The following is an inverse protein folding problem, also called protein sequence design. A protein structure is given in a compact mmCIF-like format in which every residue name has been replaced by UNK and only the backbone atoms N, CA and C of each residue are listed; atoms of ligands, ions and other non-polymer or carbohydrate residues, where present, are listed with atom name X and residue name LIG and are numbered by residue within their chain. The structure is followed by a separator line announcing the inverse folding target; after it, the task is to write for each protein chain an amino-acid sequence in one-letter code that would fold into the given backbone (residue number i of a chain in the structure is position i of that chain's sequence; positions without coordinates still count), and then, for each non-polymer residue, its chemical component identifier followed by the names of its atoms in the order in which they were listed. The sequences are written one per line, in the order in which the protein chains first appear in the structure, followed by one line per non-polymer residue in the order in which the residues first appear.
data_IF_305558265893
#
_entry.id   IF_305558265893
#
_cell.length_a   1.000
_cell.length_b   1.000
_cell.length_c   1.000
_cell.angle_alpha   90.00
_cell.angle_beta   90.00
_cell.angle_gamma   90.00
#
_symmetry.space_group_name_H-M   'P 1'
#
loop_
_entity.id
_entity.type
_entity.pdbx_description
1 polymer ?
#
# COMPACT_ATOMS: atom_id res chain seq x y z
N UNK A 1 -0.35 3.71 11.62
CA UNK A 1 -0.61 2.73 9.84
C UNK A 1 -0.09 4.33 9.15
N UNK A 2 0.43 3.81 8.08
CA UNK A 2 1.17 4.64 7.03
C UNK A 2 0.83 4.70 5.98
N UNK A 3 0.42 5.86 5.08
CA UNK A 3 0.43 5.89 3.65
C UNK A 3 1.81 6.15 3.16
N UNK A 4 2.03 5.70 1.98
CA UNK A 4 3.45 5.92 1.55
C UNK A 4 3.68 5.95 -0.22
N UNK A 5 4.07 6.55 -0.95
CA UNK A 5 3.74 7.20 -2.21
C UNK A 5 5.09 6.26 -2.74
N UNK A 6 5.22 6.45 -4.36
CA UNK A 6 6.47 5.43 -4.94
C UNK A 6 7.34 5.75 -4.83
N UNK A 7 8.26 7.32 -4.35
CA UNK A 7 8.75 7.78 -3.91
C UNK A 7 9.61 7.43 -2.88
N UNK A 8 8.72 6.72 -1.65
CA UNK A 8 9.34 6.28 -0.63
C UNK A 8 9.08 7.43 0.63
N UNK A 9 8.04 8.12 0.14
CA UNK A 9 7.85 9.72 0.79
C UNK A 9 6.61 9.04 1.94
N UNK A 10 6.86 9.20 3.43
CA UNK A 10 5.30 9.35 3.57
C UNK A 10 4.65 10.15 3.88
N UNK A 11 3.75 10.10 3.06
CA UNK A 11 2.20 10.96 2.79
C UNK A 11 1.34 11.44 3.51
N UNK A 12 1.16 9.87 4.42
CA UNK A 12 0.10 10.27 5.92
C UNK A 12 0.55 9.05 7.11
N UNK A 13 0.46 9.44 8.26
CA UNK A 13 1.53 8.62 9.59
C UNK A 13 0.09 8.78 10.37
N UNK A 14 -0.50 8.02 10.47
CA UNK A 14 -1.54 7.68 12.44
C UNK A 14 -0.29 6.81 13.02
N UNK A 15 0.00 7.00 14.21
CA UNK A 15 0.85 6.96 15.70
C UNK A 15 -0.32 6.67 16.69
N UNK A 16 0.11 5.20 17.58
CA UNK A 16 -0.40 5.46 19.06
C UNK A 16 -2.00 4.92 19.31
N UNK A 17 -2.54 4.28 18.04
CA UNK A 17 -3.45 3.37 18.22
C UNK A 17 -3.80 2.32 18.89
N UNK A 18 -4.34 2.00 19.55
CA UNK A 18 -4.62 0.45 20.26
C UNK A 18 -5.06 -0.45 19.78
N UNK A 19 -3.61 -1.75 20.18
CA UNK A 19 -3.62 -2.26 19.10
C UNK A 19 -4.60 -3.78 19.01
N UNK A 20 -5.58 -3.43 20.01
CA UNK A 20 -7.12 -4.24 19.40
C UNK A 20 -7.65 -3.89 18.34
N UNK A 21 -7.38 -2.88 17.63
CA UNK A 21 -8.13 -2.48 16.44
C UNK A 21 -7.62 -3.45 15.00
N UNK A 22 -8.84 -4.16 14.10
CA UNK A 22 -8.05 -4.60 13.27
C UNK A 22 -7.30 -3.24 12.18
N UNK A 23 -6.60 -3.71 11.10
CA UNK A 23 -6.35 -2.88 10.51
C UNK A 23 -7.37 -2.14 9.69
N UNK A 24 -8.63 -2.87 9.01
CA UNK A 24 -9.34 -2.08 8.91
C UNK A 24 -10.16 -0.94 9.19
N UNK A 25 -10.71 -1.77 10.49
CA UNK A 25 -11.05 -0.85 12.15
C UNK A 25 -10.18 0.17 12.06
N UNK A 26 -8.63 0.70 12.56
CA UNK A 26 -7.73 1.07 12.52
C UNK A 26 -7.68 2.29 11.14
N UNK A 27 -7.74 2.05 9.68
CA UNK A 27 -8.21 2.84 8.72
C UNK A 27 -9.71 3.85 9.06
N UNK A 28 -10.51 2.84 9.05
CA UNK A 28 -12.05 3.53 9.27
C UNK A 28 -11.80 4.66 10.27
N UNK A 29 -11.17 4.20 11.15
CA UNK A 29 -11.32 5.13 12.32
C UNK A 29 -10.11 6.45 11.89
N UNK A 30 -9.01 6.34 11.34
CA UNK A 30 -8.42 7.15 10.68
C UNK A 30 -8.96 7.90 10.12
N UNK A 31 -8.16 9.79 10.12
CA UNK A 31 -8.08 10.91 9.72
C UNK A 31 -8.23 10.83 7.96
N UNK A 32 -7.08 9.91 7.32
CA UNK A 32 -7.15 9.74 6.39
C UNK A 32 -8.37 8.51 5.83
N UNK A 33 -8.92 7.86 6.52
CA UNK A 33 -10.21 6.83 6.40
C UNK A 33 -11.50 7.79 6.24
N UNK A 34 -11.43 8.61 7.46
CA UNK A 34 -12.54 9.81 7.22
C UNK A 34 -13.05 10.37 6.38
N UNK A 35 -11.47 10.90 6.07
CA UNK A 35 -11.41 12.48 4.86
C UNK A 35 -11.54 11.40 3.59
N UNK A 36 -11.04 10.40 3.46
CA UNK A 36 -11.14 9.64 1.78
C UNK A 36 -13.15 9.12 1.61
N UNK A 37 -13.66 8.74 2.91
CA UNK A 37 -15.08 8.54 2.90
C UNK A 37 -15.91 9.93 2.90
N UNK A 38 -15.33 11.06 3.68
CA UNK A 38 -16.31 12.00 3.29
C UNK A 38 -15.64 12.98 2.24
N UNK A 39 -14.95 12.57 1.45
CA UNK A 39 -14.92 13.59 0.51
C UNK A 39 -14.09 14.54 0.50
N UNK A 40 -13.45 14.81 1.59
CA UNK A 40 -12.88 16.00 1.67
C UNK A 40 -10.99 16.35 1.51
N UNK A 41 -10.69 14.58 1.13
CA UNK A 41 -9.01 14.97 0.59
C UNK A 41 -9.36 15.39 -0.73
N UNK A 42 -8.30 15.98 -1.16
CA UNK A 42 -8.40 16.64 -2.57
C UNK A 42 -7.61 15.35 -3.74
N UNK A 43 -8.29 14.36 -3.34
CA UNK A 43 -7.76 13.38 -4.64
C UNK A 43 -7.93 14.12 -5.61
N UNK A 44 -6.90 13.26 -6.95
CA UNK A 44 -7.00 14.46 -8.00
C UNK A 44 -8.28 13.34 -9.15
N UNK A 45 -9.22 13.86 -9.80
CA UNK A 45 -10.19 12.58 -10.45
C UNK A 45 -9.74 11.98 -11.02
N UNK A 46 -10.49 11.19 -11.76
CA UNK A 46 -10.46 9.51 -12.64
C UNK A 46 -9.99 10.19 -13.61
N UNK A 47 -8.86 9.50 -14.01
CA UNK A 47 -8.27 9.34 -15.29
C UNK A 47 -7.66 7.79 -16.39
N UNK A 48 -8.04 8.23 -17.60
CA UNK A 48 -8.20 6.85 -18.53
C UNK A 48 -6.59 6.34 -17.75
N UNK A 49 -6.56 4.81 -17.78
CA UNK A 49 -5.40 3.82 -18.06
C UNK A 49 -4.16 4.50 -19.33
N UNK A 50 -2.93 3.91 -19.11
CA UNK A 50 -2.34 4.27 -20.67
C UNK A 50 -2.75 3.25 -21.64
N UNK A 51 -3.26 3.45 -22.68
CA UNK A 51 -3.27 2.63 -23.55
C UNK A 51 -4.38 1.83 -23.96
N UNK A 52 -5.48 2.16 -22.70
CA UNK A 52 -6.45 1.12 -22.31
C UNK A 52 -7.53 2.09 -21.83
N UNK A 53 -7.87 3.24 -22.48
CA UNK A 53 -9.49 4.22 -23.03
C UNK A 53 -10.90 3.57 -22.73
N UNK A 54 -10.43 2.44 -23.29
CA UNK A 54 -11.42 1.37 -23.38
C UNK A 54 -12.08 0.75 -22.16
N UNK A 55 -11.38 0.54 -21.55
CA UNK A 55 -11.52 0.68 -19.80
C UNK A 55 -12.40 1.64 -18.89
N UNK A 56 -12.46 2.61 -19.69
CA UNK A 56 -13.06 3.87 -18.99
C UNK A 56 -12.23 4.63 -18.06
N UNK A 57 -12.79 5.81 -17.16
CA UNK A 57 -12.07 6.33 -16.38
C UNK A 57 -11.79 5.97 -15.17
N UNK A 58 -10.37 6.07 -14.46
CA UNK A 58 -9.98 4.76 -13.47
C UNK A 58 -9.75 6.16 -12.56
N UNK A 59 -10.53 5.16 -11.10
CA UNK A 59 -10.08 6.41 -9.94
C UNK A 59 -8.27 6.64 -9.36
N UNK A 60 -8.17 7.03 -8.81
CA UNK A 60 -6.75 6.95 -8.08
C UNK A 60 -7.08 5.87 -7.05
N UNK A 61 -6.15 4.72 -6.35
CA UNK A 61 -6.41 3.88 -5.25
C UNK A 61 -5.46 3.95 -4.71
N UNK A 62 -5.23 3.91 -3.05
CA UNK A 62 -4.00 3.37 -2.11
C UNK A 62 -4.18 1.74 -2.47
N UNK A 63 -3.20 1.17 -1.73
CA UNK A 63 -2.91 -0.45 -1.90
C UNK A 63 -2.92 -0.79 -0.28
N UNK A 64 -3.60 -1.22 0.04
CA UNK A 64 -3.51 -2.25 1.31
C UNK A 64 -3.56 -3.78 1.08
N UNK A 65 -3.43 -4.29 2.05
CA UNK A 65 -3.07 -5.75 2.41
C UNK A 65 -4.76 -5.87 2.46
N UNK A 66 -5.18 -7.78 3.07
CA UNK A 66 -5.92 -8.44 2.55
C UNK A 66 -6.87 -8.16 4.20
N UNK A 67 -6.28 -7.35 4.91
CA UNK A 67 -6.86 -7.17 6.32
C UNK A 67 -7.94 -5.89 5.78
N UNK A 68 -7.62 -5.21 4.81
CA UNK A 68 -8.53 -3.78 4.67
C UNK A 68 -9.84 -4.04 4.05
N UNK A 69 -10.71 -3.28 3.93
CA UNK A 69 -11.90 -3.23 2.97
C UNK A 69 -11.30 -2.71 1.64
N UNK A 70 -12.01 -3.40 0.56
CA UNK A 70 -11.94 -3.26 -0.65
C UNK A 70 -13.26 -1.69 -1.16
N UNK A 71 -12.35 -0.84 -1.21
CA UNK A 71 -13.34 0.03 -1.81
C UNK A 71 -13.06 0.76 -3.28
N UNK A 72 -13.90 2.14 -3.56
CA UNK A 72 -13.15 2.46 -5.06
C UNK A 72 -11.92 2.89 -4.91
N UNK A 73 -11.56 3.33 -3.74
CA UNK A 73 -10.39 4.45 -3.64
C UNK A 73 -9.42 3.40 -2.55
N UNK A 74 -9.74 2.15 -2.49
CA UNK A 74 -8.65 1.15 -1.60
C UNK A 74 -8.57 -0.06 -1.78
N UNK A 75 -7.55 -0.47 -2.47
CA UNK A 75 -7.52 -1.96 -3.32
C UNK A 75 -7.17 -2.87 -2.49
N UNK A 76 -7.54 -4.29 -2.60
CA UNK A 76 -7.09 -5.11 -1.63
C UNK A 76 -6.82 -6.62 -2.53
N UNK A 77 -5.72 -7.28 -2.28
CA UNK A 77 -5.99 -8.63 -2.89
C UNK A 77 -7.23 -9.51 -3.31
N UNK A 78 -7.37 -10.51 -4.35
CA UNK A 78 -8.44 -11.28 -4.22
C UNK A 78 -8.28 -12.15 -3.23
N UNK A 79 -9.49 -12.14 -2.62
CA UNK A 79 -9.18 -13.78 -1.12
C UNK A 79 -9.35 -14.62 -1.90
N UNK A 80 -8.35 -15.83 -1.25
CA UNK A 80 -8.96 -17.30 -1.65
C UNK A 80 -7.51 -17.91 -1.93
N UNK A 81 -7.78 -19.37 -2.60
CA UNK A 81 -6.41 -19.97 -2.77
C UNK A 81 -6.52 -20.15 -4.05
N UNK A 82 -7.94 -21.10 -4.71
CA UNK A 82 -7.80 -21.06 -6.34
C UNK A 82 -8.44 -19.94 -7.34
N UNK A 83 -7.20 -19.44 -7.18
CA UNK A 83 -7.17 -18.16 -8.34
C UNK A 83 -7.06 -18.48 -9.37
N UNK A 84 -7.83 -17.64 -10.46
CA UNK A 84 -7.48 -17.58 -12.02
C UNK A 84 -5.86 -17.44 -12.15
N UNK A 85 -5.21 -17.44 -12.96
CA UNK A 85 -3.49 -17.06 -13.02
C UNK A 85 -3.74 -15.45 -13.36
N UNK A 86 -4.70 -14.62 -13.83
CA UNK A 86 -4.76 -13.26 -13.80
C UNK A 86 -5.03 -12.68 -12.49
N UNK A 87 -5.70 -13.05 -11.66
CA UNK A 87 -5.50 -12.93 -10.27
C UNK A 87 -4.53 -12.97 -9.54
N UNK A 88 -4.10 -14.13 -10.18
CA UNK A 88 -2.76 -14.30 -9.17
C UNK A 88 -1.68 -13.02 -9.39
N UNK A 89 -1.48 -12.98 -11.36
CA UNK A 89 -0.92 -11.65 -11.82
C UNK A 89 -1.23 -10.17 -11.10
N UNK A 90 -2.38 -10.08 -11.13
CA UNK A 90 -2.63 -9.07 -9.92
C UNK A 90 -2.20 -9.01 -9.00
N UNK A 91 -2.59 -10.30 -8.02
CA UNK A 91 -2.27 -9.91 -6.56
C UNK A 91 -0.91 -10.13 -6.46
N UNK A 92 0.02 -10.58 -7.09
CA UNK A 92 1.50 -10.17 -6.91
C UNK A 92 2.24 -8.90 -7.33
N UNK A 93 1.60 -8.23 -8.42
CA UNK A 93 1.43 -7.27 -8.66
C UNK A 93 0.97 -5.76 -7.35
N UNK A 94 0.05 -6.16 -7.10
CA UNK A 94 -0.35 -5.46 -5.95
C UNK A 94 0.53 -6.19 -4.53
N UNK A 95 1.20 -6.74 -4.49
CA UNK A 95 2.44 -6.95 -3.47
C UNK A 95 3.84 -6.09 -3.86
N UNK A 96 4.00 -6.20 -4.97
CA UNK A 96 5.27 -5.53 -5.37
C UNK A 96 4.99 -3.98 -4.81
N UNK A 97 3.44 -3.45 -5.21
CA UNK A 97 3.21 -2.17 -5.30
C UNK A 97 3.44 -2.16 -3.56
N UNK A 98 2.61 -3.05 -2.40
CA UNK A 98 3.04 -2.65 -0.85
C UNK A 98 4.43 -2.74 -0.79
N UNK A 99 5.12 -3.47 -1.41
CA UNK A 99 6.85 -3.73 -1.05
C UNK A 99 7.16 -2.27 -0.87
N UNK A 100 7.24 -0.79 -1.11
CA UNK A 100 7.21 0.65 -1.28
C UNK A 100 7.24 1.02 0.32
N UNK A 101 6.40 0.51 0.91
CA UNK A 101 5.99 0.86 2.25
C UNK A 101 6.91 -0.10 3.08
N UNK A 102 6.85 -1.14 2.55
CA UNK A 102 8.14 -1.81 3.90
C UNK A 102 9.60 -1.28 3.77
N UNK A 103 10.14 -1.32 2.13
CA UNK A 103 11.31 -0.53 1.75
C UNK A 103 11.43 0.89 2.76
N UNK A 104 10.38 1.70 2.61
CA UNK A 104 10.24 3.06 3.44
C UNK A 104 10.16 2.84 4.87
N UNK A 105 10.02 2.13 5.64
CA UNK A 105 10.31 1.68 7.05
C UNK A 105 11.65 1.09 6.80
N UNK A 106 12.48 0.11 5.96
CA UNK A 106 13.39 -0.35 6.16
C UNK A 106 14.59 0.89 6.05
N UNK A 107 14.64 1.39 5.27
CA UNK A 107 15.67 2.63 4.81
C UNK A 107 15.46 3.98 5.76
N UNK A 108 14.05 4.02 6.84
CA UNK A 108 13.92 4.58 7.83
C UNK A 108 15.00 4.24 9.14
N UNK A 109 14.48 2.78 9.28
CA UNK A 109 15.09 2.28 10.20
C UNK A 109 16.60 2.27 10.33
N UNK A 110 17.15 1.71 9.15
CA UNK A 110 18.62 1.93 8.85
C UNK A 110 19.11 3.48 8.91
N UNK A 111 18.90 4.31 8.76
CA UNK A 111 18.99 5.44 8.62
C UNK A 111 19.51 5.77 9.82
N UNK A 112 18.06 5.73 10.59
CA UNK A 112 18.16 6.17 12.07
C UNK A 112 17.79 4.62 13.13
N UNK A 113 19.31 4.26 13.53
CA UNK A 113 19.42 3.06 14.33
C UNK A 113 18.93 2.95 15.45
N UNK A 114 18.15 4.26 16.39
CA UNK A 114 17.32 3.78 16.99
C UNK A 114 15.96 2.93 17.21
N UNK A 115 15.55 2.71 15.64
CA UNK A 115 14.68 1.74 15.37
C UNK A 115 14.93 0.50 15.44
N UNK A 116 16.23 0.07 15.16
CA UNK A 116 17.03 -1.19 15.28
C UNK A 116 17.50 -1.19 17.31
N UNK A 117 17.08 -1.24 17.98
CA UNK A 117 17.18 -1.03 19.09
C UNK A 117 16.40 -0.94 20.16
N UNK A 118 15.81 -1.62 21.40
CA UNK A 118 14.76 -1.14 22.25
C UNK A 118 15.00 0.24 22.29
N UNK A 119 13.89 0.92 22.19
CA UNK A 119 13.32 2.21 22.22
C UNK A 119 14.05 2.65 24.02
N UNK A 120 14.51 3.09 24.44
CA UNK A 120 14.85 3.84 25.72
C UNK A 120 14.09 4.60 26.12
N UNK A 121 12.68 5.24 26.09
CA UNK A 121 12.15 6.34 25.85
C UNK A 121 11.07 6.20 26.81
N UNK A 122 10.23 7.47 27.38
CA UNK A 122 9.11 7.23 28.19
C UNK A 122 7.94 6.70 27.35
N UNK A 123 7.30 5.92 27.28
CA UNK A 123 6.27 5.51 25.81
C UNK A 123 5.22 6.92 25.51
N UNK A 124 4.94 8.05 26.70
CA UNK A 124 4.07 9.25 26.25
C UNK A 124 5.51 9.82 24.97
N UNK A 125 7.02 9.60 24.80
CA UNK A 125 7.61 10.38 23.38
C UNK A 125 7.85 9.49 22.20
N UNK A 126 7.37 7.99 22.60
CA UNK A 126 7.62 6.93 21.58
C UNK A 126 7.12 7.87 20.02
N UNK A 127 5.54 8.18 19.97
CA UNK A 127 4.85 8.30 18.99
C UNK A 127 5.98 9.77 18.45
N UNK A 128 6.04 10.82 19.16
CA UNK A 128 6.67 11.80 18.65
C UNK A 128 8.31 11.43 18.36
N UNK A 129 8.72 10.00 18.33
CA UNK A 129 9.97 9.72 17.53
C UNK A 129 9.37 9.30 16.54
N UNK A 130 8.43 8.67 16.44
CA UNK A 130 8.24 8.28 15.10
C UNK A 130 7.62 8.85 14.39
N UNK A 131 6.92 9.79 14.54
CA UNK A 131 6.40 11.18 13.79
C UNK A 131 7.47 11.92 13.18
N UNK A 132 8.85 12.59 13.99
CA UNK A 132 9.89 13.17 13.77
C UNK A 132 10.67 12.33 12.48
N UNK A 133 10.75 11.16 13.39
CA UNK A 133 11.77 10.21 12.10
C UNK A 133 11.04 10.04 10.57
N UNK A 134 9.74 9.87 10.94
CA UNK A 134 9.34 10.14 9.44
C UNK A 134 9.25 11.28 8.83
N UNK A 135 9.06 12.54 9.40
CA UNK A 135 8.89 13.56 8.58
C UNK A 135 10.77 14.09 8.40
N UNK A 136 11.40 13.70 9.58
CA UNK A 136 12.87 13.69 8.70
C UNK A 136 13.65 12.72 7.60
N UNK A 137 12.85 11.70 7.84
CA UNK A 137 13.06 10.72 6.53
C UNK A 137 12.67 11.54 5.69
N UNK A 138 11.45 11.81 5.22
CA UNK A 138 10.81 12.84 4.12
C UNK A 138 12.08 13.80 3.38
N UNK A 139 12.45 14.50 4.65
CA UNK A 139 13.11 15.54 4.16
C UNK A 139 14.58 15.59 3.53
N UNK A 140 15.50 14.13 4.02
CA UNK A 140 16.74 13.94 3.74
C UNK A 140 16.26 12.94 2.49
N UNK A 141 15.16 12.42 2.25
CA UNK A 141 14.55 12.23 0.72
C UNK A 141 14.93 12.77 -0.73
N UNK A 142 16.32 13.20 -0.47
CA UNK A 142 17.01 13.78 -1.92
C UNK A 142 16.66 12.45 -3.72
N UNK A 143 16.76 13.40 -4.37
CA UNK A 143 16.97 12.62 -5.33
C UNK A 143 17.78 11.70 -5.70
N UNK A 144 19.25 11.33 -5.10
CA UNK A 144 19.74 10.23 -5.60
C UNK A 144 20.08 9.47 -4.86
N UNK A 145 19.93 9.93 -3.46
CA UNK A 145 20.69 9.27 -2.10
C UNK A 145 19.89 7.56 -2.21
N UNK A 146 18.90 7.07 -2.91
CA UNK A 146 18.17 6.42 -2.48
C UNK A 146 18.02 5.50 -3.35
N UNK A 147 18.96 5.24 -4.53
CA UNK A 147 19.43 4.54 -5.19
C UNK A 147 20.55 3.54 -5.19
N UNK A 148 21.19 4.02 -4.14
CA UNK A 148 21.98 2.79 -3.60
C UNK A 148 21.11 1.69 -2.70
N UNK A 149 20.28 2.60 -1.84
CA UNK A 149 19.78 1.72 -0.77
C UNK A 149 18.41 0.85 -1.55
N UNK A 150 17.98 1.28 -2.94
CA UNK A 150 17.14 0.29 -3.76
C UNK A 150 17.54 -0.84 -4.08
N UNK A 151 18.81 -0.77 -4.82
CA UNK A 151 19.89 -1.43 -5.33
C UNK A 151 20.09 -2.47 -4.56
N UNK A 152 20.83 -2.25 -3.05
CA UNK A 152 21.00 -3.22 -1.75
C UNK A 152 19.77 -4.34 -1.44
N UNK A 153 18.51 -3.67 -1.43
CA UNK A 153 17.46 -4.19 -1.14
C UNK A 153 16.06 -4.71 -1.81
N UNK A 154 16.72 -5.04 -3.20
CA UNK A 154 15.47 -6.26 -4.71
C UNK A 154 16.08 -7.37 -4.02
N UNK A 155 15.86 -7.54 -3.28
CA UNK A 155 15.22 -9.28 -2.87
C UNK A 155 13.87 -9.51 -3.48
N UNK A 156 14.11 -10.60 -4.32
CA UNK A 156 12.69 -11.37 -5.12
C UNK A 156 11.98 -11.21 -3.45
N UNK A 157 10.78 -10.18 -4.24
CA UNK A 157 9.53 -10.21 -3.24
C UNK A 157 9.11 -11.73 -2.33
N UNK A 158 8.69 -12.00 -0.99
CA UNK A 158 8.80 -13.32 -0.73
C UNK A 158 7.46 -13.64 -1.48
N UNK A 159 7.00 -14.84 -2.05
CA UNK A 159 5.51 -15.57 -2.34
C UNK A 159 4.84 -15.56 -1.49
N UNK A 160 3.23 -14.47 -1.64
CA UNK A 160 2.45 -14.14 -0.74
C UNK A 160 1.85 -15.40 -0.20
N UNK A 161 1.61 -15.17 1.12
CA UNK A 161 1.32 -16.22 2.21
C UNK A 161 -0.15 -16.42 1.62
N UNK A 162 -1.13 -17.43 1.21
CA UNK A 162 -2.28 -17.76 0.89
C UNK A 162 -3.51 -16.42 1.23
N UNK A 163 -4.07 -15.48 0.87
CA UNK A 163 -4.86 -14.85 1.85
C UNK A 163 -6.16 -15.99 2.42
N UNK A 164 -5.84 -15.45 3.24
CA UNK A 164 -7.63 -16.73 4.03
C UNK A 164 -8.92 -15.56 3.74
N UNK A 165 -9.60 -16.38 3.81
CA UNK A 165 -11.00 -15.28 3.57
C UNK A 165 -11.27 -14.99 5.24
N UNK A 166 -10.81 -13.53 5.00
CA UNK A 166 -10.84 -12.47 6.19
C UNK A 166 -12.62 -11.98 6.20
N UNK A 167 -13.02 -12.14 7.13
CA UNK A 167 -15.01 -11.87 7.03
C UNK A 167 -15.58 -10.95 6.58
N UNK A 168 -16.54 -10.79 6.65
CA UNK A 168 -17.82 -10.12 5.49
C UNK A 168 -17.60 -8.96 5.44
N UNK A 169 -16.95 -8.11 4.92
CA UNK A 169 -17.05 -6.91 4.01
C UNK A 169 -17.45 -6.86 3.05
N UNK A 170 -18.56 -6.81 2.52
CA UNK A 170 -18.96 -6.80 1.23
C UNK A 170 -18.69 -5.53 0.44
N UNK A 171 -17.79 -5.80 -0.31
CA UNK A 171 -17.27 -4.38 -1.57
C UNK A 171 -18.62 -3.86 -2.11
N UNK A 172 -18.62 -3.13 -2.52
CA UNK A 172 -19.37 -2.33 -2.80
C UNK A 172 -19.33 -3.11 -4.77
N UNK A 173 -20.37 -3.05 -5.75
CA UNK A 173 -20.35 -3.39 -7.11
C UNK A 173 -19.25 -2.83 -7.59
N UNK A 174 -19.16 -1.20 -7.29
CA UNK A 174 -18.30 -0.64 -7.79
C UNK A 174 -16.75 -0.64 -7.22
N UNK A 175 -16.44 -0.79 -6.33
CA UNK A 175 -15.25 -1.46 -5.97
C UNK A 175 -14.80 -2.41 -6.19
N UNK A 176 -15.68 -3.47 -6.82
CA UNK A 176 -15.61 -4.82 -7.96
C UNK A 176 -15.11 -4.43 -8.82
N UNK A 177 -15.57 -3.69 -9.63
CA UNK A 177 -15.57 -3.37 -11.16
C UNK A 177 -14.14 -2.51 -11.22
N UNK A 178 -13.81 -1.97 -10.05
CA UNK A 178 -12.70 -0.97 -10.27
C UNK A 178 -12.03 -2.24 -10.15
N UNK A 179 -11.70 -2.87 -9.08
CA UNK A 179 -10.50 -3.53 -9.27
C UNK A 179 -10.67 -4.77 -10.07
N UNK A 180 -11.75 -5.37 -10.95
CA UNK A 180 -11.66 -6.11 -12.40
C UNK A 180 -10.92 -5.47 -13.24
N UNK A 181 -11.19 -4.36 -13.47
CA UNK A 181 -11.04 -2.92 -14.36
C UNK A 181 -9.08 -2.72 -14.30
N UNK A 182 -8.33 -2.85 -13.21
CA UNK A 182 -7.05 -3.08 -13.10
C UNK A 182 -7.10 -4.20 -12.96
N UNK A 183 -7.79 -5.35 -12.91
CA UNK A 183 -6.76 -6.81 -13.36
C UNK A 183 -6.91 -6.93 -14.64
N UNK A 184 -7.81 -6.77 -15.55
CA UNK A 184 -7.72 -6.48 -16.74
C UNK A 184 -6.34 -6.22 -17.13
N UNK A 185 -6.20 -4.61 -17.24
CA UNK A 185 -5.40 -3.86 -17.69
C UNK A 185 -4.14 -4.32 -17.17
N UNK A 186 -3.72 -5.10 -15.99
CA UNK A 186 -2.70 -5.58 -15.50
C UNK A 186 -2.25 -7.13 -16.27
N UNK A 187 -3.36 -7.38 -17.22
CA UNK A 187 -3.00 -8.58 -17.64
C UNK A 187 -3.24 -8.45 -19.57
N UNK A 188 -3.59 -7.32 -19.80
CA UNK A 188 -3.18 -6.63 -21.20
C UNK A 188 -2.08 -5.34 -21.48
N UNK A 189 -2.80 -4.65 -21.68
CA UNK A 189 -1.84 -3.25 -22.37
C UNK A 189 -1.12 -3.05 -21.16
N UNK A 190 -1.55 -3.25 -19.50
CA UNK A 190 -0.70 -3.08 -18.48
C UNK A 190 0.35 -4.67 -18.57
N UNK A 191 0.60 -5.40 -19.02
CA UNK A 191 1.49 -6.30 -18.87
C UNK A 191 2.75 -6.12 -18.78
N UNK A 192 3.45 -6.60 -17.65
CA UNK A 192 5.38 -7.04 -17.66
C UNK A 192 5.55 -8.13 -18.08
N UNK A 193 6.97 -8.23 -18.80
CA UNK A 193 7.55 -9.31 -19.10
C UNK A 193 7.92 -10.53 -18.11
N UNK A 194 8.08 -9.83 -16.90
CA UNK A 194 8.17 -10.81 -15.70
C UNK A 194 7.16 -11.71 -14.91
N UNK A 195 5.65 -11.18 -15.38
CA UNK A 195 4.94 -11.45 -14.61
C UNK A 195 4.48 -12.79 -14.59
N UNK A 196 4.24 -12.84 -15.96
CA UNK A 196 3.95 -15.00 -16.11
C UNK A 196 4.78 -15.88 -15.33
N UNK A 197 6.50 -15.46 -15.22
CA UNK A 197 6.89 -16.01 -14.61
C UNK A 197 6.96 -16.34 -13.11
N UNK A 198 5.94 -15.53 -12.13
CA UNK A 198 6.25 -15.33 -10.87
C UNK A 198 5.05 -15.69 -10.12
N UNK A 199 4.26 -16.63 -11.11
CA UNK A 199 2.48 -17.08 -10.79
C UNK A 199 2.58 -18.60 -10.82
#
# INVERSE_FOLDING_TARGET
MALVDADYRFRGIQVGDFGRTSDGGTYAGSDLGKGMETKTLHVPTSTSLPDAAHLGEMPFVMVGDAAFPLKPYLMRPYPGKNLTPQKRIFNYRLSRARMVVENAFGILASRWRIFHRRINLHPKNVDTLVVAGCILHNFLLGPTENQSWLDEEEQPGTRMAPVRNMGGNRASREASDVREAFCTYFNSEGSVTWQDSMV
#
